data_IF_693499454289
#
_entry.id   IF_693499454289
#
_cell.length_a   1.000
_cell.length_b   1.000
_cell.length_c   1.000
_cell.angle_alpha   90.00
_cell.angle_beta   90.00
_cell.angle_gamma   90.00
#
_symmetry.space_group_name_H-M   'P 1'
#
loop_
_entity.id
_entity.type
_entity.pdbx_description
1 polymer ?
#
# COMPACT_ATOMS: atom_id res chain seq x y z
N UNK A 1 6.15 16.13 76.11
CA UNK A 1 6.68 15.52 75.08
C UNK A 1 6.75 16.51 73.90
N UNK A 2 8.02 17.19 73.39
CA UNK A 2 7.45 17.71 72.32
C UNK A 2 8.02 17.26 70.81
N UNK A 3 7.11 16.91 70.32
CA UNK A 3 7.41 16.50 68.45
C UNK A 3 7.90 17.66 68.00
N UNK A 4 9.11 17.27 67.64
CA UNK A 4 9.46 18.50 66.06
C UNK A 4 8.66 18.03 64.99
N UNK A 5 7.60 19.00 64.08
CA UNK A 5 7.95 18.53 63.11
C UNK A 5 8.67 18.93 62.07
N UNK A 6 9.33 18.02 61.27
CA UNK A 6 10.20 18.00 60.26
C UNK A 6 9.58 18.39 59.10
N UNK A 7 9.52 20.04 58.89
CA UNK A 7 9.05 20.61 57.71
C UNK A 7 9.84 19.94 56.18
N UNK A 8 9.60 18.88 55.44
CA UNK A 8 10.37 18.43 54.30
C UNK A 8 10.05 19.43 53.71
N UNK A 9 11.19 20.34 53.14
CA UNK A 9 11.39 21.24 51.97
C UNK A 9 11.26 20.55 50.76
N UNK A 10 10.06 20.88 49.73
CA UNK A 10 9.68 20.74 48.46
C UNK A 10 10.16 21.00 47.72
N UNK A 11 11.41 20.21 47.51
CA UNK A 11 12.38 20.66 45.98
C UNK A 11 11.38 21.21 44.95
N UNK A 12 11.02 22.32 44.62
CA UNK A 12 10.12 22.87 43.08
C UNK A 12 11.08 22.67 42.32
N UNK A 13 10.90 22.06 41.03
CA UNK A 13 11.04 22.86 39.89
C UNK A 13 11.75 23.69 39.63
N UNK A 14 12.30 24.25 38.97
CA UNK A 14 13.29 25.46 38.52
C UNK A 14 12.50 25.77 37.15
N UNK A 15 12.52 26.88 36.89
CA UNK A 15 12.24 27.32 35.32
C UNK A 15 13.05 27.48 34.24
N UNK A 16 14.23 27.46 35.04
CA UNK A 16 15.66 27.26 33.93
C UNK A 16 15.98 25.77 33.70
N UNK A 17 15.67 24.94 34.57
CA UNK A 17 15.81 23.43 34.22
C UNK A 17 14.58 22.80 33.10
N UNK A 18 13.80 23.71 33.03
CA UNK A 18 12.15 23.81 32.42
C UNK A 18 13.38 23.74 30.78
N UNK A 19 13.57 25.07 30.58
CA UNK A 19 14.05 25.66 29.39
C UNK A 19 15.19 25.26 28.99
N UNK A 20 16.41 24.66 29.84
CA UNK A 20 17.18 23.52 29.15
C UNK A 20 16.62 22.66 28.54
N UNK A 21 15.79 21.39 29.13
CA UNK A 21 15.06 20.39 28.77
C UNK A 21 14.30 20.42 27.75
N UNK A 22 13.50 21.59 27.04
CA UNK A 22 13.02 22.08 25.77
C UNK A 22 13.84 22.31 24.87
N UNK A 23 15.26 23.23 25.53
CA UNK A 23 16.00 23.18 24.38
C UNK A 23 16.82 22.11 23.67
N UNK A 24 16.67 21.25 24.16
CA UNK A 24 17.91 19.95 23.63
C UNK A 24 16.78 18.91 23.37
N UNK A 25 15.53 19.03 23.51
CA UNK A 25 14.47 17.89 22.79
C UNK A 25 14.43 18.88 21.61
N UNK A 26 14.04 20.36 21.53
CA UNK A 26 14.01 20.82 20.39
C UNK A 26 15.12 20.17 19.06
N UNK A 27 16.44 20.58 19.72
CA UNK A 27 17.95 19.87 18.74
C UNK A 27 17.61 18.68 18.49
N UNK A 28 17.16 17.44 19.48
CA UNK A 28 16.93 15.96 18.84
C UNK A 28 16.06 15.70 18.04
N UNK A 29 14.70 17.24 18.02
CA UNK A 29 13.43 16.41 17.54
C UNK A 29 13.92 17.50 15.92
N UNK A 30 14.85 18.30 15.40
CA UNK A 30 15.49 18.30 14.60
C UNK A 30 16.20 17.73 13.50
N UNK A 31 16.47 16.75 14.02
CA UNK A 31 16.88 15.85 13.15
C UNK A 31 16.46 14.48 12.96
N UNK A 32 15.65 14.05 14.32
CA UNK A 32 14.73 12.93 13.92
C UNK A 32 13.59 13.06 13.42
N UNK A 33 12.74 14.51 13.50
CA UNK A 33 11.69 14.33 12.65
C UNK A 33 11.85 13.76 11.09
N UNK A 34 12.74 14.86 10.17
CA UNK A 34 12.84 14.38 8.82
C UNK A 34 13.11 13.16 8.72
N UNK A 35 14.01 12.68 9.62
CA UNK A 35 14.43 11.21 9.04
C UNK A 35 13.25 10.28 9.25
N UNK A 36 12.33 10.27 10.34
CA UNK A 36 11.47 9.37 10.61
C UNK A 36 9.98 9.71 9.70
N UNK A 37 9.99 11.09 9.42
CA UNK A 37 8.96 10.66 8.19
C UNK A 37 9.44 9.84 6.83
N UNK A 38 10.82 10.33 6.75
CA UNK A 38 11.71 9.28 5.44
C UNK A 38 11.13 7.73 5.49
N UNK A 39 11.46 7.42 7.00
CA UNK A 39 11.69 5.83 7.20
C UNK A 39 10.11 5.55 7.20
N UNK A 40 8.69 6.06 7.85
CA UNK A 40 7.51 5.90 7.31
C UNK A 40 7.06 6.00 5.94
N UNK A 41 7.73 7.08 5.04
CA UNK A 41 7.11 6.73 3.36
C UNK A 41 7.73 5.51 3.24
N UNK A 42 9.09 5.22 3.37
CA UNK A 42 9.29 3.94 2.73
C UNK A 42 8.81 2.71 3.25
N UNK A 43 8.46 2.74 4.30
CA UNK A 43 7.83 1.31 4.89
C UNK A 43 6.06 1.43 3.90
N UNK A 44 5.65 2.57 4.06
CA UNK A 44 4.41 2.35 3.46
C UNK A 44 4.58 2.06 2.45
N UNK A 45 5.43 2.60 1.30
CA UNK A 45 5.75 2.12 -0.23
C UNK A 45 5.95 0.73 0.11
N UNK A 46 6.95 -0.34 0.77
CA UNK A 46 7.40 -1.32 1.10
C UNK A 46 6.04 -2.04 1.22
N UNK A 47 4.96 -1.54 1.92
CA UNK A 47 3.69 -2.63 2.63
C UNK A 47 2.76 -2.53 0.83
N UNK A 48 2.91 -1.23 0.24
CA UNK A 48 1.93 -1.48 -1.33
C UNK A 48 2.40 -2.35 -1.70
N UNK A 49 3.92 -2.48 -2.09
CA UNK A 49 4.19 -3.61 -2.97
C UNK A 49 4.32 -4.88 -2.38
N UNK A 50 4.24 -5.48 -1.26
CA UNK A 50 3.72 -6.39 -0.57
C UNK A 50 2.81 -6.47 -0.64
N UNK A 51 1.60 -5.72 -0.31
CA UNK A 51 0.52 -5.94 -0.79
C UNK A 51 0.39 -6.38 -2.56
N UNK A 52 0.67 -5.96 -2.71
CA UNK A 52 0.38 -5.91 -4.67
C UNK A 52 0.93 -7.81 -4.97
N UNK A 53 2.05 -7.79 -4.48
CA UNK A 53 2.71 -8.96 -4.72
C UNK A 53 1.87 -10.13 -4.11
N UNK A 54 1.12 -9.69 -2.71
CA UNK A 54 -0.18 -11.25 -2.45
C UNK A 54 -0.81 -11.18 -3.07
N UNK A 55 -1.48 -10.14 -3.62
CA UNK A 55 -2.66 -9.56 -4.86
C UNK A 55 -2.61 -10.76 -6.02
N UNK A 56 -0.92 -10.59 -6.58
CA UNK A 56 -0.47 -11.12 -7.81
C UNK A 56 -0.37 -12.43 -7.06
N UNK A 57 -0.03 -13.40 -6.35
CA UNK A 57 0.23 -14.36 -5.95
C UNK A 57 -1.21 -15.02 -5.82
N UNK A 58 -2.22 -14.82 -5.17
CA UNK A 58 -3.81 -15.07 -5.05
C UNK A 58 -4.48 -15.15 -6.45
N UNK A 59 -3.52 -13.79 -7.49
CA UNK A 59 -4.51 -14.42 -8.53
C UNK A 59 -3.97 -15.68 -9.75
N UNK A 60 -2.72 -15.71 -9.49
CA UNK A 60 -1.51 -16.84 -10.42
C UNK A 60 -2.14 -17.53 -9.68
N UNK A 61 -2.25 -18.09 -8.50
CA UNK A 61 -2.92 -19.30 -7.88
C UNK A 61 -4.33 -19.33 -8.41
N UNK A 62 -5.38 -18.59 -8.63
CA UNK A 62 -6.62 -18.75 -9.49
C UNK A 62 -6.34 -18.94 -10.48
N UNK A 63 -5.94 -18.54 -11.33
CA UNK A 63 -5.37 -19.08 -12.64
C UNK A 63 -4.84 -20.65 -12.65
N UNK A 64 -3.70 -20.76 -11.75
CA UNK A 64 -3.56 -22.21 -11.94
C UNK A 64 -4.49 -23.07 -12.06
N UNK A 65 -5.23 -22.96 -10.42
CA UNK A 65 -6.21 -23.85 -10.17
C UNK A 65 -7.57 -23.60 -11.02
N UNK A 66 -7.32 -23.23 -12.28
CA UNK A 66 -8.42 -22.85 -13.27
C UNK A 66 -9.98 -22.20 -12.60
N UNK A 67 -9.42 -21.23 -11.66
CA UNK A 67 -11.06 -20.75 -11.31
C UNK A 67 -11.10 -19.26 -12.13
N UNK A 68 -9.85 -18.96 -12.80
CA UNK A 68 -9.65 -17.80 -13.83
C UNK A 68 -8.94 -18.55 -15.47
N UNK A 69 -10.52 -18.27 -16.17
CA UNK A 69 -9.71 -19.01 -17.18
C UNK A 69 -9.32 -17.86 -18.01
N UNK A 70 -7.72 -17.54 -18.68
CA UNK A 70 -7.46 -16.17 -19.12
C UNK A 70 -7.65 -15.84 -20.26
N UNK A 71 -7.92 -16.63 -21.46
CA UNK A 71 -8.83 -16.87 -22.69
C UNK A 71 -9.76 -16.36 -22.98
N UNK A 72 -10.75 -16.84 -21.79
CA UNK A 72 -12.46 -16.60 -21.90
C UNK A 72 -12.47 -15.01 -21.09
N UNK A 73 -11.68 -14.45 -20.74
CA UNK A 73 -12.00 -12.71 -20.17
C UNK A 73 -12.29 -12.12 -20.19
N UNK A 74 -12.92 -11.30 -20.62
CA UNK A 74 -13.22 -9.89 -21.63
C UNK A 74 -13.29 -8.70 -20.92
N UNK A 75 -12.54 -7.54 -20.88
CA UNK A 75 -13.19 -7.03 -20.99
C UNK A 75 -13.80 -5.34 -21.67
N UNK A 76 -14.44 -4.71 -21.29
CA UNK A 76 -15.60 -3.68 -22.03
C UNK A 76 -15.40 -2.77 -21.78
N UNK A 77 -14.51 -1.74 -22.42
CA UNK A 77 -14.17 -0.17 -22.40
C UNK A 77 -14.93 0.50 -23.86
N UNK A 78 -15.91 1.28 -23.45
CA UNK A 78 -17.08 1.94 -24.36
C UNK A 78 -17.36 0.52 -25.29
N UNK A 79 -17.80 0.25 -26.55
CA UNK A 79 -18.17 -0.37 -27.80
C UNK A 79 -17.19 -1.13 -28.11
N UNK A 80 -16.08 -1.22 -27.73
CA UNK A 80 -15.05 -2.19 -27.92
C UNK A 80 -14.72 -3.40 -26.59
N UNK A 81 -15.22 -4.86 -27.43
CA UNK A 81 -14.69 -5.77 -26.15
C UNK A 81 -13.15 -6.43 -26.60
N UNK A 82 -12.27 -6.68 -25.29
CA UNK A 82 -11.00 -7.15 -25.79
C UNK A 82 -11.23 -8.68 -24.92
N UNK A 83 -11.51 -9.35 -25.97
CA UNK A 83 -10.97 -10.80 -25.21
C UNK A 83 -9.45 -11.07 -24.83
N UNK A 84 -9.46 -12.03 -23.74
CA UNK A 84 -8.43 -12.34 -23.34
C UNK A 84 -7.79 -11.05 -22.28
N UNK A 85 -8.88 -10.30 -22.12
CA UNK A 85 -8.08 -9.60 -20.96
C UNK A 85 -9.20 -8.95 -19.93
N UNK A 86 -9.11 -8.94 -18.46
CA UNK A 86 -9.94 -8.55 -17.40
C UNK A 86 -8.99 -7.55 -16.51
N UNK A 87 -10.17 -6.35 -16.57
CA UNK A 87 -9.55 -5.60 -15.23
C UNK A 87 -10.52 -5.99 -14.02
N UNK A 88 -9.95 -5.87 -12.55
CA UNK A 88 -10.62 -5.82 -11.78
C UNK A 88 -10.31 -5.01 -9.92
N UNK A 89 -11.24 -4.33 -10.09
CA UNK A 89 -10.97 -3.58 -8.42
C UNK A 89 -11.19 -4.14 -7.07
N UNK A 90 -10.45 -4.19 -6.60
CA UNK A 90 -10.41 -4.87 -5.08
C UNK A 90 -10.89 -3.93 -4.17
N UNK A 91 -11.89 -3.88 -4.26
CA UNK A 91 -12.39 -3.27 -2.74
C UNK A 91 -12.73 -3.71 -1.72
N UNK A 92 -12.32 -3.19 -0.66
CA UNK A 92 -12.65 -4.38 0.75
C UNK A 92 -14.20 -3.71 1.08
N UNK A 93 -14.88 -2.62 1.04
CA UNK A 93 -16.07 -2.28 1.31
C UNK A 93 -17.04 -3.09 0.21
N UNK A 94 -17.11 -3.13 -1.11
CA UNK A 94 -17.88 -4.73 -1.39
C UNK A 94 -17.11 -5.78 -2.70
N UNK A 95 -17.23 -6.56 -1.63
CA UNK A 95 -16.99 -7.61 -2.25
C UNK A 95 -17.13 -7.95 -3.57
N UNK A 96 -16.47 -9.01 -4.24
CA UNK A 96 -17.06 -9.39 -6.03
C UNK A 96 -17.93 -10.40 -5.79
N UNK A 97 -19.11 -10.70 -6.47
CA UNK A 97 -20.19 -11.36 -6.74
C UNK A 97 -19.77 -12.86 -6.58
N UNK A 98 -19.09 -12.66 -8.10
CA UNK A 98 -18.83 -13.82 -8.60
C UNK A 98 -17.57 -13.32 -9.67
N UNK A 99 -17.24 -14.33 -10.82
CA UNK A 99 -16.40 -13.97 -11.64
C UNK A 99 -14.75 -13.62 -10.71
N UNK A 100 -13.94 -13.30 -12.28
CA UNK A 100 -12.02 -13.27 -11.52
C UNK A 100 -11.88 -12.14 -10.40
N UNK A 101 -13.04 -11.30 -9.85
CA UNK A 101 -13.00 -11.13 -8.91
C UNK A 101 -13.05 -11.24 -7.63
N UNK A 102 -14.27 -12.45 -7.51
CA UNK A 102 -14.36 -12.98 -6.62
C UNK A 102 -13.02 -14.43 -6.35
N UNK A 103 -12.64 -14.99 -7.06
CA UNK A 103 -11.77 -16.16 -7.28
C UNK A 103 -10.60 -15.55 -6.71
N UNK A 104 -10.06 -14.00 -6.78
CA UNK A 104 -9.01 -13.26 -6.28
C UNK A 104 -9.00 -13.11 -4.93
N UNK A 105 -10.81 -12.42 -4.65
CA UNK A 105 -11.00 -12.56 -2.74
C UNK A 105 -10.68 -13.66 -2.48
N UNK A 106 -11.36 -14.60 -2.41
CA UNK A 106 -11.62 -16.07 -2.00
C UNK A 106 -10.35 -16.38 -1.31
N UNK A 107 -8.93 -16.10 -2.12
CA UNK A 107 -7.92 -16.14 -1.57
C UNK A 107 -6.70 -15.29 -1.22
N UNK A 108 -7.46 -14.21 -0.99
CA UNK A 108 -7.34 -13.32 0.08
C UNK A 108 -7.75 -13.09 1.53
N UNK A 109 -7.21 -13.38 2.54
CA UNK A 109 -7.26 -13.37 4.00
C UNK A 109 -8.11 -11.91 4.76
N UNK A 110 -7.39 -10.80 3.50
CA UNK A 110 -7.72 -9.52 3.95
C UNK A 110 -7.47 -9.02 2.36
N UNK A 111 -8.57 -7.98 2.10
CA UNK A 111 -8.35 -7.36 0.62
C UNK A 111 -7.78 -6.02 1.15
N UNK A 112 -6.26 -5.61 0.51
CA UNK A 112 -5.62 -5.10 1.34
C UNK A 112 -5.67 -3.68 0.20
N UNK A 113 -5.74 -2.49 0.85
CA UNK A 113 -5.59 -1.23 0.43
C UNK A 113 -4.12 -0.34 0.41
N UNK A 114 -3.55 0.55 -0.64
CA UNK A 114 -2.54 1.22 -0.80
C UNK A 114 -2.31 2.28 1.10
N UNK A 115 -1.30 2.11 1.20
CA UNK A 115 -1.02 2.63 2.33
C UNK A 115 0.03 4.18 2.22
N UNK A 116 0.82 4.56 1.22
CA UNK A 116 1.44 5.16 0.19
C UNK A 116 0.41 5.69 -0.57
N UNK A 117 0.02 5.02 -1.59
CA UNK A 117 -0.87 5.64 -2.26
C UNK A 117 -2.55 5.54 -2.09
N UNK A 118 -2.89 6.30 -1.04
CA UNK A 118 -4.42 5.45 -0.59
C UNK A 118 -5.43 5.91 -1.68
N UNK A 119 -5.99 4.11 -1.88
CA UNK A 119 -6.56 3.22 -3.16
C UNK A 119 -6.78 2.03 -2.97
N UNK A 120 -7.65 1.77 -3.46
CA UNK A 120 -8.48 0.52 -4.46
C UNK A 120 -7.02 -0.48 -5.21
N UNK A 121 -6.49 -1.77 -5.21
CA UNK A 121 -5.75 -2.27 -5.71
C UNK A 121 -6.65 -2.74 -7.15
N UNK A 122 -5.89 -2.87 -7.94
CA UNK A 122 -6.55 -3.47 -9.22
C UNK A 122 -5.89 -4.19 -9.74
N UNK A 123 -6.37 -5.72 -10.61
CA UNK A 123 -5.68 -6.58 -10.81
C UNK A 123 -6.05 -6.55 -12.70
N UNK A 124 -5.21 -6.56 -13.72
CA UNK A 124 -5.17 -6.24 -14.53
C UNK A 124 -4.66 -8.08 -15.10
N UNK A 125 -5.54 -8.45 -15.83
CA UNK A 125 -5.16 -10.16 -16.50
C UNK A 125 -4.83 -10.10 -17.88
N UNK A 126 -3.62 -10.61 -18.60
CA UNK A 126 -3.90 -10.05 -20.20
C UNK A 126 -3.47 -11.16 -20.85
N UNK A 127 -4.17 -11.90 -21.68
CA UNK A 127 -4.04 -13.13 -22.27
C UNK A 127 -3.80 -12.74 -24.10
N UNK A 128 -2.32 -12.81 -24.28
CA UNK A 128 -2.01 -12.23 -25.36
C UNK A 128 -1.64 -13.40 -26.60
N UNK A 129 -2.59 -13.55 -27.35
CA UNK A 129 -2.56 -14.56 -28.41
C UNK A 129 -1.26 -15.88 -28.96
N UNK A 130 -0.37 -14.65 -28.36
CA UNK A 130 0.93 -15.59 -29.03
C UNK A 130 1.85 -15.79 -27.76
N UNK A 131 1.40 -15.64 -26.63
CA UNK A 131 1.67 -15.54 -24.74
C UNK A 131 1.16 -17.15 -24.49
N UNK A 132 2.33 -18.15 -24.04
CA UNK A 132 1.40 -18.81 -23.30
C UNK A 132 1.48 -18.59 -22.09
N UNK A 133 1.79 -17.58 -21.46
CA UNK A 133 1.72 -17.77 -20.16
C UNK A 133 0.76 -16.06 -20.14
N UNK A 134 -0.37 -16.14 -19.28
CA UNK A 134 -1.07 -14.59 -19.03
C UNK A 134 -0.07 -13.48 -18.23
N UNK A 135 -0.54 -12.61 -18.62
CA UNK A 135 0.58 -11.58 -18.16
C UNK A 135 -0.51 -10.79 -16.95
N UNK A 136 -0.14 -11.02 -15.83
CA UNK A 136 -0.71 -10.19 -14.30
C UNK A 136 0.29 -8.73 -14.30
N UNK A 137 -0.68 -8.05 -14.00
CA UNK A 137 -0.40 -6.60 -13.69
C UNK A 137 -1.04 -6.43 -11.97
N UNK A 138 -0.76 -5.68 -11.09
CA UNK A 138 -1.47 -5.33 -9.66
C UNK A 138 -0.84 -3.52 -9.51
N UNK A 139 -2.07 -3.09 -9.83
CA UNK A 139 -1.87 -1.30 -9.87
C UNK A 139 -2.75 -1.05 -8.83
N UNK A 140 -2.29 0.37 -8.32
CA UNK A 140 -3.61 1.53 -7.44
C UNK A 140 -3.61 2.26 -8.15
N UNK A 141 -5.55 2.65 -7.71
CA UNK A 141 -6.65 4.01 -8.38
C UNK A 141 -6.30 4.51 -6.83
N UNK A 142 -6.07 5.77 -7.16
CA UNK A 142 -5.94 6.27 -6.32
C UNK A 142 -6.80 6.99 -5.75
N UNK A 143 -7.51 7.39 -4.58
CA UNK A 143 -8.89 7.54 -3.47
C UNK A 143 -9.04 8.50 -4.79
N UNK A 144 -8.15 9.99 -4.63
CA UNK A 144 -8.38 11.13 -5.17
C UNK A 144 -8.59 10.94 -6.76
N UNK A 145 -8.27 10.10 -7.33
CA UNK A 145 -8.59 9.83 -9.00
C UNK A 145 -9.39 10.66 -9.18
N UNK A 146 -9.99 11.54 -10.38
CA UNK A 146 -10.58 11.83 -11.45
C UNK A 146 -10.45 10.54 -12.41
N UNK A 147 -11.85 10.49 -12.87
CA UNK A 147 -12.14 9.04 -14.04
C UNK A 147 -10.99 8.81 -14.68
N UNK A 148 -10.19 9.68 -15.31
CA UNK A 148 -9.18 9.55 -16.02
C UNK A 148 -7.54 9.51 -15.94
N UNK A 149 -7.75 9.51 -14.37
CA UNK A 149 -6.71 9.25 -13.89
C UNK A 149 -5.49 7.84 -14.01
N UNK A 150 -4.17 7.50 -15.13
CA UNK A 150 -3.88 6.54 -15.07
C UNK A 150 -3.75 5.88 -13.71
N UNK A 151 -4.03 4.51 -13.93
CA UNK A 151 -3.38 3.39 -12.59
C UNK A 151 -1.94 3.34 -12.35
N UNK A 152 -1.41 3.25 -11.29
CA UNK A 152 -0.20 3.17 -10.82
C UNK A 152 0.16 2.14 -11.03
N UNK A 153 1.07 1.51 -11.79
CA UNK A 153 1.49 -0.19 -11.59
C UNK A 153 2.47 0.09 -10.64
N UNK A 154 2.41 -1.32 -9.50
CA UNK A 154 3.14 -1.75 -8.42
C UNK A 154 3.70 -2.67 -8.75
N UNK A 155 3.15 -4.08 -9.36
CA UNK A 155 4.11 -5.14 -9.53
C UNK A 155 3.46 -5.84 -10.54
N UNK A 156 4.44 -6.45 -11.60
CA UNK A 156 5.99 -6.93 -10.95
C UNK A 156 6.95 -5.72 -11.51
N UNK A 157 6.07 -4.75 -12.40
CA UNK A 157 7.21 -4.26 -12.97
C UNK A 157 6.60 -2.40 -12.31
N UNK A 158 6.69 -2.11 -11.19
CA UNK A 158 6.21 -1.12 -10.50
C UNK A 158 7.18 0.10 -10.96
N UNK A 159 6.86 1.54 -11.47
CA UNK A 159 7.84 2.52 -11.70
C UNK A 159 7.92 3.53 -10.83
N UNK A 160 8.61 4.13 -10.96
CA UNK A 160 8.91 5.66 -9.88
C UNK A 160 9.51 5.18 -8.28
N UNK A 161 8.37 5.42 -7.95
CA UNK A 161 8.48 4.98 -6.00
C UNK A 161 8.19 3.98 -6.05
N UNK A 162 7.65 2.55 -6.83
CA UNK A 162 7.15 1.35 -6.55
C UNK A 162 8.42 0.45 -7.93
N UNK A 163 9.13 0.54 -8.01
CA UNK A 163 10.22 0.47 -8.71
C UNK A 163 11.33 -0.62 -7.65
N UNK A 164 10.78 -1.97 -8.52
CA UNK A 164 11.64 -3.04 -7.13
C UNK A 164 12.77 -3.02 -7.02
N UNK A 165 13.64 -2.66 -7.99
CA UNK A 165 15.21 -2.59 -7.61
C UNK A 165 15.33 -1.01 -7.44
N UNK A 166 14.45 0.05 -6.62
CA UNK A 166 14.67 1.19 -6.28
C UNK A 166 15.39 0.66 -5.19
N UNK A 167 16.60 0.72 -4.47
CA UNK A 167 16.96 0.48 -3.40
C UNK A 167 16.24 1.75 -1.90
N UNK A 168 15.99 2.76 -2.64
CA UNK A 168 15.77 4.10 -1.69
C UNK A 168 14.34 4.73 -1.82
N UNK A 169 13.32 4.31 -2.95
CA UNK A 169 11.98 4.95 -3.51
C UNK A 169 12.47 6.08 -4.16
N UNK A 170 13.60 6.62 -4.68
CA UNK A 170 13.77 7.73 -5.28
C UNK A 170 13.05 7.76 -6.93
N UNK A 171 12.18 8.73 -6.98
CA UNK A 171 11.80 8.20 -8.35
C UNK A 171 12.98 8.67 -9.03
N UNK A 172 13.28 8.38 -10.25
CA UNK A 172 13.65 8.75 -11.50
C UNK A 172 13.20 9.63 -11.67
#
# INVERSE_FOLDING_TARGET
MNTKEQNKKKKGFTLIELIIVIAIIAILAAIAIPNFLGIQRKSKIKADIASAKTIYDATSAAIAEGAINPEELKTVSGTNEKVGESTVELNPESKASDGPGKAIEDRLQTIPTGRYTPGNFIVTIKQESDSIKPTITVSIKPKDAQQDTANIEVYPNGTGKYSINSLDGSAN
#
